data_IF_997676554320
#
_entry.id   IF_997676554320
#
_cell.length_a   1.000
_cell.length_b   1.000
_cell.length_c   1.000
_cell.angle_alpha   90.00
_cell.angle_beta   90.00
_cell.angle_gamma   90.00
#
_symmetry.space_group_name_H-M   'P 1'
#
loop_
_entity.id
_entity.type
_entity.pdbx_description
1 polymer ?
#
# COMPACT_ATOMS: atom_id res chain seq x y z
N UNK A 1 -6.90 9.53 -31.11
CA UNK A 1 -6.46 10.61 -30.53
C UNK A 1 -5.18 10.85 -29.82
N UNK A 2 -3.62 11.14 -30.16
CA UNK A 2 -2.17 11.43 -30.00
C UNK A 2 -2.51 11.23 -28.13
N UNK A 3 -1.64 10.97 -27.58
CA UNK A 3 -1.37 11.31 -26.29
C UNK A 3 -0.61 12.37 -25.67
N UNK A 4 -1.54 13.82 -25.17
CA UNK A 4 -0.39 14.91 -25.26
C UNK A 4 -0.32 15.56 -24.20
N UNK A 5 -0.24 14.62 -23.20
CA UNK A 5 0.03 14.85 -21.66
C UNK A 5 1.12 15.08 -21.31
N UNK A 6 1.74 15.93 -20.29
CA UNK A 6 3.43 15.78 -19.67
C UNK A 6 3.27 15.40 -18.38
N UNK A 7 3.96 14.51 -17.66
CA UNK A 7 4.38 14.51 -16.32
C UNK A 7 4.92 15.99 -15.62
N UNK A 8 3.92 16.39 -14.66
CA UNK A 8 4.48 17.68 -14.00
C UNK A 8 5.43 17.59 -12.70
N UNK A 9 5.32 16.30 -11.80
CA UNK A 9 6.04 16.54 -10.21
C UNK A 9 6.62 14.87 -10.85
N UNK A 10 8.10 14.65 -10.46
CA UNK A 10 8.81 13.41 -10.35
C UNK A 10 9.17 12.78 -8.84
N UNK A 11 9.69 11.83 -8.72
CA UNK A 11 9.89 10.53 -7.68
C UNK A 11 10.01 11.69 -6.15
N UNK A 12 9.72 11.72 -4.92
CA UNK A 12 9.81 12.52 -3.76
C UNK A 12 11.54 12.31 -4.02
N UNK A 13 12.30 11.64 -3.91
CA UNK A 13 13.52 11.44 -3.81
C UNK A 13 14.34 12.81 -4.95
N UNK A 14 13.64 12.93 -6.04
CA UNK A 14 13.96 13.96 -6.44
C UNK A 14 13.71 15.61 -6.68
N UNK A 15 12.40 15.30 -6.56
CA UNK A 15 11.23 16.44 -6.13
C UNK A 15 11.62 17.24 -5.22
N UNK A 16 12.45 16.66 -3.54
CA UNK A 16 12.44 17.07 -2.72
C UNK A 16 13.61 18.09 -2.77
N UNK A 17 14.71 17.81 -3.94
CA UNK A 17 16.09 18.61 -3.93
C UNK A 17 15.83 19.62 -5.08
N UNK A 18 14.58 19.43 -5.85
CA UNK A 18 14.67 20.71 -6.68
C UNK A 18 13.95 22.04 -6.40
N UNK A 19 14.46 23.26 -7.19
CA UNK A 19 14.10 24.54 -6.43
C UNK A 19 12.87 24.77 -6.46
N UNK A 20 12.21 25.98 -5.88
CA UNK A 20 10.87 26.27 -5.57
C UNK A 20 10.08 26.98 -6.96
N UNK A 21 9.51 27.03 -7.23
CA UNK A 21 8.24 27.77 -8.29
C UNK A 21 9.22 27.11 -9.25
N UNK A 22 8.57 27.78 -10.47
CA UNK A 22 8.67 27.42 -11.54
C UNK A 22 10.38 27.29 -12.57
N UNK A 23 11.41 27.30 -11.64
CA UNK A 23 12.72 27.19 -11.83
C UNK A 23 12.82 25.58 -11.60
N UNK A 24 11.83 25.02 -10.78
CA UNK A 24 11.85 23.14 -11.11
C UNK A 24 11.82 22.95 -12.72
N UNK A 25 11.28 23.50 -13.40
CA UNK A 25 11.04 23.13 -14.40
C UNK A 25 12.56 23.19 -15.54
N UNK A 26 12.97 23.84 -15.22
CA UNK A 26 14.82 23.77 -16.03
C UNK A 26 15.13 22.30 -16.04
N UNK A 27 14.59 21.29 -15.40
CA UNK A 27 15.15 19.58 -15.04
C UNK A 27 13.81 19.67 -15.97
N UNK A 28 12.93 19.81 -16.55
CA UNK A 28 12.25 18.96 -17.14
C UNK A 28 11.42 19.89 -18.34
N UNK A 29 12.64 19.96 -19.40
CA UNK A 29 11.84 20.76 -21.07
C UNK A 29 10.41 19.97 -21.30
N UNK A 30 10.26 19.29 -21.43
CA UNK A 30 9.19 18.59 -22.11
C UNK A 30 7.79 19.09 -21.22
N UNK A 31 8.07 19.57 -19.91
CA UNK A 31 6.88 19.82 -18.81
C UNK A 31 6.97 21.13 -18.78
N UNK A 32 8.06 21.70 -19.23
CA UNK A 32 8.12 23.35 -19.35
C UNK A 32 7.58 23.57 -20.70
N UNK A 33 7.43 23.20 -21.83
CA UNK A 33 7.28 23.28 -23.39
C UNK A 33 5.81 23.35 -22.64
N UNK A 34 5.44 21.76 -22.63
CA UNK A 34 3.99 22.02 -22.66
C UNK A 34 2.75 23.00 -21.70
N UNK A 35 3.46 23.51 -20.24
CA UNK A 35 3.09 24.88 -19.64
C UNK A 35 3.12 25.78 -20.34
N UNK A 36 3.78 26.36 -21.15
CA UNK A 36 4.02 27.27 -22.30
C UNK A 36 3.46 27.47 -23.30
N UNK A 37 3.09 26.27 -23.89
CA UNK A 37 1.92 25.57 -24.93
C UNK A 37 0.34 26.72 -24.51
N UNK A 38 -0.18 26.20 -23.25
CA UNK A 38 -1.21 26.15 -22.68
C UNK A 38 -1.65 27.44 -21.84
N UNK A 39 -0.26 28.41 -21.80
CA UNK A 39 -0.20 29.54 -20.98
C UNK A 39 -0.90 30.51 -21.79
N UNK A 40 -1.22 30.90 -22.72
CA UNK A 40 -2.37 31.56 -23.75
C UNK A 40 -3.62 31.86 -23.74
N UNK A 41 -3.93 30.55 -23.80
CA UNK A 41 -5.08 29.59 -23.01
C UNK A 41 -5.68 30.31 -21.48
N UNK A 42 -4.27 29.55 -20.56
CA UNK A 42 -4.63 29.77 -19.28
C UNK A 42 -3.85 30.71 -18.88
N UNK A 43 -3.77 32.07 -18.28
CA UNK A 43 -2.37 32.82 -18.01
C UNK A 43 -1.93 32.36 -16.82
N UNK A 44 -2.96 32.02 -16.05
CA UNK A 44 -3.01 31.91 -14.82
C UNK A 44 -2.42 30.28 -13.95
N UNK A 45 -2.06 29.34 -14.65
CA UNK A 45 -1.60 28.10 -14.91
C UNK A 45 -0.45 28.10 -13.87
N UNK A 46 0.36 29.17 -14.23
CA UNK A 46 1.63 29.12 -12.91
C UNK A 46 1.21 29.18 -11.66
N UNK A 47 0.45 29.70 -11.32
CA UNK A 47 -0.66 29.63 -10.05
C UNK A 47 -0.60 28.36 -9.42
N UNK A 48 -1.54 27.85 -10.17
CA UNK A 48 -1.80 26.26 -10.25
C UNK A 48 -0.76 25.47 -9.91
N UNK A 49 0.77 25.39 -10.66
CA UNK A 49 1.55 24.63 -10.48
C UNK A 49 2.51 24.76 -8.79
N UNK A 50 2.66 26.36 -8.83
CA UNK A 50 3.39 26.70 -7.67
C UNK A 50 2.55 26.21 -6.40
N UNK A 51 1.21 26.75 -6.39
CA UNK A 51 0.57 25.88 -5.05
C UNK A 51 0.36 24.68 -5.18
N UNK A 52 0.16 23.90 -6.39
CA UNK A 52 0.32 22.05 -6.18
C UNK A 52 1.79 22.04 -5.68
N UNK A 53 2.78 22.37 -6.32
CA UNK A 53 4.17 22.27 -5.61
C UNK A 53 4.28 22.46 -3.94
N UNK A 54 3.96 23.62 -3.60
CA UNK A 54 3.97 24.12 -2.24
C UNK A 54 3.24 23.02 -1.32
N UNK A 55 2.11 22.73 -2.15
CA UNK A 55 1.06 21.15 -1.34
C UNK A 55 1.97 20.40 -1.27
N UNK A 56 2.52 20.31 -2.05
CA UNK A 56 2.96 18.60 -2.11
C UNK A 56 4.31 18.54 -1.06
N UNK A 57 5.22 19.76 -1.16
CA UNK A 57 6.26 19.33 0.29
C UNK A 57 5.86 19.38 1.34
N UNK A 58 4.85 21.13 1.38
CA UNK A 58 4.11 20.55 2.98
C UNK A 58 3.62 19.03 3.40
N UNK A 59 2.39 18.91 2.60
CA UNK A 59 2.00 17.75 2.88
C UNK A 59 2.16 16.42 3.13
N UNK A 60 3.31 16.17 1.79
CA UNK A 60 4.63 15.24 1.62
C UNK A 60 5.37 14.93 2.30
N UNK A 61 6.10 16.11 3.41
CA UNK A 61 7.25 16.23 3.75
C UNK A 61 7.16 14.67 4.97
N UNK A 62 6.09 14.42 5.79
CA UNK A 62 6.19 13.29 6.64
C UNK A 62 6.68 11.71 5.99
N UNK A 63 6.22 11.31 4.76
CA UNK A 63 6.12 10.47 4.09
C UNK A 63 5.89 10.46 2.27
N UNK A 64 7.05 9.42 1.49
CA UNK A 64 6.94 9.34 0.69
C UNK A 64 5.85 8.60 -0.06
N UNK A 65 5.05 7.73 1.07
CA UNK A 65 4.23 7.03 0.44
C UNK A 65 2.78 8.05 0.43
N UNK A 66 2.66 9.23 1.62
CA UNK A 66 1.65 9.98 1.30
C UNK A 66 1.72 10.98 0.11
N UNK A 67 3.33 11.42 -0.13
CA UNK A 67 3.88 11.79 -0.87
C UNK A 67 3.40 11.70 -2.25
N UNK A 68 3.43 10.44 -2.52
CA UNK A 68 3.15 9.81 -3.90
C UNK A 68 1.80 9.94 -4.05
N UNK A 69 1.30 9.47 -2.82
CA UNK A 69 -0.50 9.18 -3.09
C UNK A 69 -0.94 10.65 -3.57
N UNK A 70 -0.78 11.85 -3.08
CA UNK A 70 -1.10 13.06 -2.95
C UNK A 70 -0.85 13.73 -4.38
N UNK A 71 0.64 13.64 -4.92
CA UNK A 71 0.67 13.44 -6.11
C UNK A 71 0.02 12.91 -7.38
N UNK A 72 -0.04 11.81 -6.79
CA UNK A 72 -1.21 10.92 -8.66
C UNK A 72 -2.27 11.28 -8.67
N UNK A 73 -3.17 12.08 -6.80
CA UNK A 73 -4.27 12.65 -7.62
C UNK A 73 -4.26 14.13 -8.00
N UNK A 74 -3.21 15.05 -7.48
CA UNK A 74 -3.23 16.02 -7.90
C UNK A 74 -2.35 16.22 -9.44
N UNK A 75 -1.52 15.60 -9.46
CA UNK A 75 -1.27 16.09 -11.23
C UNK A 75 -2.54 15.07 -12.32
N UNK A 76 -3.13 14.51 -11.45
CA UNK A 76 -4.65 14.18 -12.81
C UNK A 76 -5.70 14.97 -13.16
N UNK A 77 -5.83 15.88 -11.47
CA UNK A 77 -6.30 17.00 -11.68
C UNK A 77 -6.00 18.32 -12.46
N UNK A 78 -4.52 18.35 -11.81
CA UNK A 78 -4.46 19.35 -12.83
C UNK A 78 -4.20 19.02 -14.49
N UNK A 79 -3.76 18.09 -15.06
CA UNK A 79 -3.76 17.92 -16.11
C UNK A 79 -5.33 17.90 -16.72
N UNK A 80 -6.53 17.42 -16.34
CA UNK A 80 -7.74 16.97 -16.52
C UNK A 80 -8.37 18.79 -16.78
N UNK A 81 -8.04 19.68 -15.63
CA UNK A 81 -8.52 21.11 -15.25
C UNK A 81 -7.70 21.25 -16.60
N UNK A 82 -6.68 21.49 -16.92
CA UNK A 82 -6.11 22.27 -17.84
C UNK A 82 -6.18 21.77 -19.45
N UNK A 83 -6.27 20.36 -19.50
CA UNK A 83 -6.46 19.71 -21.11
C UNK A 83 -7.55 19.73 -21.21
N UNK A 84 -8.66 19.31 -20.73
CA UNK A 84 -9.98 18.38 -20.88
C UNK A 84 -11.46 20.31 -20.36
N UNK A 85 -10.94 20.19 -19.18
CA UNK A 85 -12.08 21.53 -18.77
C UNK A 85 -11.70 22.88 -19.49
N UNK A 86 -10.25 23.08 -19.95
CA UNK A 86 -9.84 24.25 -20.35
C UNK A 86 -9.52 25.28 -19.44
N UNK A 87 -9.02 25.38 -17.90
CA UNK A 87 -9.67 25.87 -16.92
C UNK A 87 -8.72 25.82 -15.63
N UNK A 88 -7.80 26.68 -15.22
CA UNK A 88 -7.07 26.94 -14.17
C UNK A 88 -8.30 26.29 -12.91
N UNK A 89 -7.27 25.96 -11.78
CA UNK A 89 -7.95 24.93 -10.60
C UNK A 89 -8.61 26.14 -9.59
N UNK A 90 -8.88 26.78 -9.81
CA UNK A 90 -9.24 28.15 -9.08
C UNK A 90 -10.67 28.75 -9.68
N UNK A 91 -10.30 28.15 -10.86
CA UNK A 91 -12.10 28.92 -11.68
C UNK A 91 -12.79 27.66 -12.18
N UNK A 92 -12.56 26.36 -11.40
CA UNK A 92 -13.76 25.95 -11.71
C UNK A 92 -15.11 25.20 -10.84
N UNK A 93 -15.90 25.75 -11.47
CA UNK A 93 -17.00 25.08 -10.82
C UNK A 93 -17.32 24.52 -10.01
N UNK A 94 -18.38 23.82 -9.41
CA UNK A 94 -18.94 22.88 -8.12
C UNK A 94 -19.22 21.52 -9.89
N UNK A 95 -20.07 22.22 -10.66
CA UNK A 95 -19.98 20.95 -11.94
C UNK A 95 -19.00 20.42 -12.90
N UNK A 96 -18.00 21.46 -13.22
CA UNK A 96 -16.56 20.85 -13.44
C UNK A 96 -16.04 20.20 -12.50
N UNK A 97 -16.24 19.99 -11.03
CA UNK A 97 -15.55 19.14 -10.15
C UNK A 97 -16.42 17.95 -10.01
N UNK A 98 -17.71 17.95 -10.34
CA UNK A 98 -18.24 16.48 -10.84
C UNK A 98 -18.22 16.06 -12.01
N UNK A 99 -18.08 16.39 -13.29
CA UNK A 99 -17.38 16.03 -14.28
C UNK A 99 -16.25 15.34 -14.12
N UNK A 100 -14.96 16.07 -13.26
CA UNK A 100 -13.94 14.93 -12.92
C UNK A 100 -13.88 13.92 -12.24
N UNK A 101 -14.68 13.84 -10.90
CA UNK A 101 -15.12 12.87 -10.77
C UNK A 101 -15.56 11.49 -11.70
N UNK A 102 -16.69 11.98 -12.54
CA UNK A 102 -17.23 11.35 -13.71
C UNK A 102 -16.01 10.78 -14.60
N UNK A 103 -15.36 11.68 -14.54
CA UNK A 103 -13.93 11.17 -15.33
C UNK A 103 -13.00 10.30 -15.03
N UNK A 104 -12.84 10.17 -13.40
CA UNK A 104 -11.74 9.79 -12.72
C UNK A 104 -12.37 8.13 -12.52
N UNK A 105 -14.14 8.00 -12.99
CA UNK A 105 -14.19 6.81 -12.67
C UNK A 105 -14.07 6.11 -14.18
N UNK A 106 -14.72 6.59 -15.15
CA UNK A 106 -14.04 6.13 -16.76
C UNK A 106 -13.32 6.96 -17.55
N UNK A 107 -12.42 6.88 -17.49
CA UNK A 107 -11.24 7.74 -18.10
C UNK A 107 -10.81 7.21 -19.59
N UNK A 108 -10.86 8.21 -20.71
CA UNK A 108 -10.55 7.73 -21.83
C UNK A 108 -9.29 6.64 -21.79
N UNK A 109 -9.38 5.70 -23.03
CA UNK A 109 -8.16 4.81 -23.11
C UNK A 109 -6.51 5.25 -23.43
N UNK A 110 -6.91 6.83 -23.81
CA UNK A 110 -5.22 7.58 -24.17
C UNK A 110 -4.52 7.68 -22.95
N UNK A 111 -5.22 7.84 -21.78
CA UNK A 111 -5.14 8.80 -20.42
C UNK A 111 -4.88 7.26 -19.47
N UNK A 112 -4.81 6.43 -20.04
CA UNK A 112 -4.60 4.75 -19.44
C UNK A 112 -3.24 3.97 -19.97
N UNK A 113 -2.13 3.82 -18.85
CA UNK A 113 -1.60 2.84 -19.54
C UNK A 113 -1.62 0.92 -19.03
N UNK A 114 -1.12 -0.08 -20.12
CA UNK A 114 -1.14 -1.02 -19.56
C UNK A 114 0.29 -1.65 -18.46
N UNK A 115 0.31 -1.03 -18.11
CA UNK A 115 1.19 -1.38 -16.70
C UNK A 115 1.81 0.24 -16.16
N UNK A 116 2.02 -0.01 -14.52
CA UNK A 116 2.88 1.47 -14.06
C UNK A 116 4.58 1.52 -14.77
N UNK A 117 4.26 2.89 -15.33
CA UNK A 117 6.06 3.45 -15.99
C UNK A 117 6.15 4.53 -15.12
N UNK A 118 7.49 5.00 -15.42
CA UNK A 118 8.21 6.42 -14.24
C UNK A 118 7.30 7.30 -15.34
N UNK A 119 7.68 8.33 -14.29
CA UNK A 119 7.25 9.46 -14.92
C UNK A 119 7.95 10.53 -16.26
N UNK A 120 9.36 10.47 -15.90
CA UNK A 120 10.12 10.63 -16.42
C UNK A 120 11.11 9.65 -16.68
N UNK A 121 12.09 9.83 -17.97
CA UNK A 121 13.35 9.24 -18.16
C UNK A 121 14.28 9.60 -18.99
N UNK A 122 15.68 9.29 -18.34
CA UNK A 122 16.95 10.14 -18.69
C UNK A 122 17.49 9.62 -20.10
N UNK A 123 17.52 11.14 -20.79
CA UNK A 123 17.73 10.60 -21.94
C UNK A 123 18.80 11.79 -22.52
N UNK A 124 20.25 11.57 -23.10
CA UNK A 124 20.80 12.49 -23.58
C UNK A 124 21.35 13.18 -21.88
N UNK A 125 21.72 13.17 -20.92
CA UNK A 125 21.92 13.40 -19.72
C UNK A 125 20.48 14.38 -19.33
N UNK A 126 19.34 14.34 -20.18
CA UNK A 126 17.98 15.27 -19.85
C UNK A 126 17.10 14.49 -19.25
N UNK A 127 16.13 15.19 -18.19
CA UNK A 127 14.79 13.94 -17.96
C UNK A 127 13.75 14.52 -19.22
N UNK A 128 13.34 13.90 -19.80
CA UNK A 128 12.41 13.72 -20.42
C UNK A 128 10.66 12.50 -20.14
N UNK A 129 9.93 13.38 -20.57
CA UNK A 129 8.74 12.62 -20.42
C UNK A 129 9.01 11.08 -20.87
N UNK A 130 7.99 10.12 -20.15
CA UNK A 130 8.28 9.08 -20.61
C UNK A 130 7.16 8.69 -21.54
N UNK A 131 6.84 8.57 -22.66
CA UNK A 131 5.97 7.79 -23.74
C UNK A 131 4.87 6.53 -23.70
N UNK A 132 5.71 6.07 -22.50
CA UNK A 132 4.75 5.10 -22.30
C UNK A 132 3.88 5.73 -20.51
N UNK A 133 4.22 6.60 -20.11
CA UNK A 133 3.86 7.05 -19.13
C UNK A 133 2.02 7.47 -19.03
N UNK A 134 1.05 7.04 -18.36
CA UNK A 134 -0.16 7.44 -18.08
C UNK A 134 -0.33 8.12 -17.07
N UNK A 135 -1.23 8.86 -16.82
CA UNK A 135 -1.69 9.01 -15.38
C UNK A 135 -2.63 8.15 -14.61
N UNK A 136 -3.04 6.98 -15.37
CA UNK A 136 -4.39 5.65 -14.77
C UNK A 136 -3.30 4.68 -15.52
N UNK A 137 -3.00 3.84 -14.69
CA UNK A 137 -2.48 2.14 -15.06
C UNK A 137 -3.52 1.26 -14.98
N UNK A 138 -3.28 0.28 -15.74
CA UNK A 138 -4.46 -1.01 -15.29
C UNK A 138 -3.61 -1.61 -14.36
N UNK A 139 -4.36 -1.79 -13.31
CA UNK A 139 -4.13 -2.88 -12.31
C UNK A 139 -4.76 -4.48 -12.37
N UNK A 140 -4.07 -5.33 -12.76
CA UNK A 140 -3.89 -6.78 -13.06
C UNK A 140 -4.12 -7.27 -11.46
N UNK A 141 -5.25 -8.32 -11.30
CA UNK A 141 -4.83 -8.98 -9.69
C UNK A 141 -3.89 -10.03 -9.90
N UNK A 142 -3.38 -9.97 -8.70
CA UNK A 142 -2.28 -10.72 -8.04
C UNK A 142 -2.43 -12.36 -8.83
N UNK A 143 -3.01 -12.76 -8.50
CA UNK A 143 -3.41 -13.98 -9.32
C UNK A 143 -3.56 -14.02 -11.01
N UNK A 144 -4.01 -13.19 -10.99
CA UNK A 144 -4.08 -13.05 -13.14
C UNK A 144 -2.82 -13.08 -13.47
N UNK A 145 -2.19 -11.70 -12.72
CA UNK A 145 -0.62 -12.03 -13.25
C UNK A 145 0.35 -13.22 -13.10
N UNK A 146 0.10 -14.57 -12.13
CA UNK A 146 0.73 -15.43 -11.87
C UNK A 146 0.07 -16.36 -13.05
N UNK A 147 -0.89 -16.13 -13.01
CA UNK A 147 -1.75 -17.50 -14.32
C UNK A 147 -1.24 -16.62 -15.99
N UNK A 148 -0.92 -14.99 -16.02
CA UNK A 148 -0.38 -14.57 -17.11
C UNK A 148 1.38 -15.25 -17.25
N UNK A 149 2.16 -15.04 -16.46
CA UNK A 149 3.89 -15.43 -16.44
C UNK A 149 3.62 -17.17 -17.01
N UNK A 150 2.35 -18.11 -16.67
CA UNK A 150 2.10 -19.79 -16.56
C UNK A 150 1.66 -19.65 -17.90
N UNK A 151 0.77 -18.67 -18.58
CA UNK A 151 0.44 -19.32 -19.98
C UNK A 151 0.17 -18.07 -20.99
N UNK A 152 1.90 -17.25 -20.86
CA UNK A 152 2.30 -16.80 -22.12
C UNK A 152 1.15 -15.68 -22.36
N UNK A 153 0.07 -15.62 -22.04
CA UNK A 153 -0.60 -15.13 -22.66
C UNK A 153 -0.85 -13.15 -22.23
N UNK A 154 -0.60 -12.16 -22.88
CA UNK A 154 -0.53 -10.77 -22.46
C UNK A 154 -2.05 -10.24 -22.49
N UNK A 155 -2.99 -9.98 -21.74
CA UNK A 155 -4.26 -9.66 -21.65
C UNK A 155 -4.21 -8.26 -22.45
N UNK A 156 -4.93 -7.81 -23.28
CA UNK A 156 -5.33 -6.86 -24.26
C UNK A 156 -5.63 -5.38 -23.52
N UNK A 157 -4.87 -4.84 -23.32
CA UNK A 157 -5.36 -3.43 -22.53
C UNK A 157 -6.45 -2.68 -23.42
N UNK A 158 -6.42 -2.51 -24.16
CA UNK A 158 -7.76 -2.00 -25.17
C UNK A 158 -8.93 -2.98 -24.87
N UNK A 159 -9.23 -3.93 -24.37
CA UNK A 159 -10.75 -4.88 -24.29
C UNK A 159 -10.75 -4.33 -22.91
N UNK A 160 -10.44 -4.07 -21.48
CA UNK A 160 -10.51 -3.70 -20.51
C UNK A 160 -11.11 -2.07 -20.26
N UNK A 161 -12.01 -1.99 -19.84
CA UNK A 161 -12.45 -0.64 -19.62
C UNK A 161 -11.65 -0.44 -18.22
N UNK A 162 -11.08 0.59 -17.70
CA UNK A 162 -10.64 0.90 -16.70
C UNK A 162 -11.38 1.50 -15.71
N UNK A 163 -12.17 1.12 -14.86
CA UNK A 163 -13.17 1.93 -14.07
C UNK A 163 -12.44 1.79 -12.78
N UNK A 164 -12.60 2.60 -11.91
CA UNK A 164 -11.68 2.90 -10.55
C UNK A 164 -12.49 2.23 -9.33
N UNK A 165 -12.30 1.37 -8.48
CA UNK A 165 -12.90 1.35 -7.44
C UNK A 165 -13.45 2.03 -6.35
N UNK A 166 -14.57 1.65 -5.90
CA UNK A 166 -14.76 2.90 -4.95
C UNK A 166 -13.98 2.92 -3.78
N UNK A 167 -12.93 1.97 -3.57
CA UNK A 167 -11.82 2.27 -2.82
C UNK A 167 -10.71 3.39 -3.21
N UNK A 168 -10.55 3.57 -4.59
CA UNK A 168 -9.95 4.19 -5.40
C UNK A 168 -10.17 5.32 -5.27
N UNK A 169 -11.73 5.70 -5.46
CA UNK A 169 -12.61 6.87 -5.60
C UNK A 169 -12.07 7.96 -4.28
N UNK A 170 -12.69 7.01 -2.92
CA UNK A 170 -12.71 7.79 -1.52
C UNK A 170 -10.83 8.23 -1.49
N UNK A 171 -9.92 7.58 -1.95
CA UNK A 171 -8.82 7.57 -2.01
C UNK A 171 -8.43 9.55 -2.82
N UNK A 172 -8.98 9.41 -3.65
CA UNK A 172 -8.97 10.40 -4.75
C UNK A 172 -9.41 11.79 -4.02
N UNK A 173 -10.87 11.58 -3.57
CA UNK A 173 -12.35 12.52 -2.93
C UNK A 173 -11.36 13.13 -1.54
N UNK A 174 -10.35 12.03 -0.95
CA UNK A 174 -9.75 12.69 0.22
C UNK A 174 -8.48 13.25 -0.44
N UNK A 175 -8.06 12.95 -0.94
CA UNK A 175 -6.76 13.79 -1.12
C UNK A 175 -7.14 15.18 -2.61
N UNK A 176 -8.00 15.13 -2.87
CA UNK A 176 -8.32 16.54 -3.67
C UNK A 176 -9.23 17.25 -2.65
N UNK A 177 -10.01 16.92 -1.84
CA UNK A 177 -10.71 17.98 -0.72
C UNK A 177 -9.28 18.18 0.23
N UNK A 178 -8.28 17.57 0.43
CA UNK A 178 -7.54 18.43 1.24
C UNK A 178 -6.37 19.28 0.49
N UNK A 179 -6.37 19.29 -0.85
CA UNK A 179 -5.99 19.81 -1.55
C UNK A 179 -6.90 21.09 -1.65
N UNK A 180 -8.06 21.38 -1.80
CA UNK A 180 -9.25 22.40 -1.33
C UNK A 180 -8.72 23.13 -0.48
N UNK A 181 -8.56 21.99 0.83
CA UNK A 181 -8.46 22.68 1.85
C UNK A 181 -7.73 23.76 2.11
N UNK A 182 -6.45 23.31 1.78
CA UNK A 182 -4.97 23.94 1.72
C UNK A 182 -4.88 25.16 0.41
N UNK A 183 -5.46 25.11 -0.36
CA UNK A 183 -6.08 26.17 -1.26
C UNK A 183 -6.77 27.31 -0.93
N UNK A 184 -7.75 27.04 0.00
CA UNK A 184 -8.56 27.89 0.76
C UNK A 184 -8.08 28.42 1.81
N UNK A 185 -7.06 27.95 2.32
CA UNK A 185 -6.06 28.40 3.50
C UNK A 185 -4.86 29.62 3.04
N UNK A 186 -4.48 29.31 2.01
CA UNK A 186 -3.54 30.01 0.92
C UNK A 186 -4.42 31.08 0.28
N UNK A 187 -5.32 31.57 0.32
CA UNK A 187 -6.33 32.61 -0.67
C UNK A 187 -6.39 32.11 -1.50
N UNK A 188 -6.04 31.02 -2.71
CA UNK A 188 -6.26 30.55 -3.65
C UNK A 188 -7.47 30.53 -4.62
N UNK A 189 -8.07 29.51 -3.51
CA UNK A 189 -9.49 29.69 -4.12
C UNK A 189 -10.44 29.81 -2.85
N UNK A 190 -11.83 30.05 -2.90
CA UNK A 190 -12.59 30.78 -2.49
C UNK A 190 -13.32 29.95 -1.23
N UNK A 191 -13.23 28.25 -1.58
CA UNK A 191 -13.47 27.58 -0.72
C UNK A 191 -13.57 25.93 -0.99
N UNK A 192 -13.87 24.97 -0.20
CA UNK A 192 -13.78 23.54 -0.91
C UNK A 192 -15.21 23.26 -0.98
N UNK A 193 -15.68 23.22 -2.18
CA UNK A 193 -16.52 22.09 -2.45
C UNK A 193 -16.77 20.69 -2.27
N UNK A 194 -15.31 19.67 -2.16
CA UNK A 194 -15.17 18.34 -2.42
C UNK A 194 -16.23 17.75 -1.30
N UNK A 195 -16.08 18.15 0.06
CA UNK A 195 -16.68 17.62 0.71
C UNK A 195 -18.76 16.93 0.51
N UNK A 196 -19.01 18.50 0.24
CA UNK A 196 -20.60 18.44 -0.32
C UNK A 196 -20.76 17.37 -1.65
N UNK A 197 -19.87 17.38 -2.43
CA UNK A 197 -19.71 16.64 -4.05
C UNK A 197 -19.55 15.56 -3.50
N UNK A 198 -18.93 14.90 -2.79
CA UNK A 198 -18.36 13.26 -1.75
C UNK A 198 -20.09 12.91 -1.65
N UNK A 199 -20.70 13.38 -0.75
CA UNK A 199 -21.76 13.00 0.15
C UNK A 199 -23.21 13.17 -0.85
N UNK A 200 -22.86 13.56 -2.41
CA UNK A 200 -23.73 13.34 -3.00
C UNK A 200 -23.43 12.39 -4.02
N UNK A 201 -22.24 12.06 -4.37
CA UNK A 201 -21.43 11.36 -5.32
C UNK A 201 -21.67 9.62 -5.42
N UNK A 202 -22.84 9.70 -6.82
CA UNK A 202 -22.76 8.09 -7.15
C UNK A 202 -21.92 6.80 -6.72
N UNK A 203 -20.47 7.30 -6.95
CA UNK A 203 -19.54 6.29 -6.58
C UNK A 203 -19.59 5.47 -5.40
N UNK A 204 -19.81 6.25 -4.59
CA UNK A 204 -19.17 6.11 -3.09
C UNK A 204 -20.71 5.43 -2.60
N UNK A 205 -21.44 4.33 -2.76
CA UNK A 205 -22.07 3.03 -1.89
C UNK A 205 -22.16 3.58 -0.93
N UNK A 206 -22.84 4.01 -0.12
CA UNK A 206 -23.31 3.55 1.21
C UNK A 206 -23.43 2.35 1.73
N UNK A 207 -22.89 1.50 2.37
CA UNK A 207 -23.51 0.48 2.51
C UNK A 207 -21.62 -1.02 2.97
N UNK A 208 -21.99 -1.94 3.68
CA UNK A 208 -20.58 -3.11 3.82
C UNK A 208 -20.64 -3.34 2.11
N UNK A 209 -19.60 -3.09 1.44
CA UNK A 209 -19.81 -3.79 0.00
C UNK A 209 -18.62 -5.30 0.66
N UNK A 210 -19.81 -6.26 0.56
CA UNK A 210 -18.79 -8.05 1.23
C UNK A 210 -17.42 -7.35 0.05
N UNK A 211 -16.57 -7.29 1.09
CA UNK A 211 -15.02 -7.25 1.21
C UNK A 211 -14.92 -8.74 1.79
N UNK A 212 -14.78 -9.86 0.48
CA UNK A 212 -13.67 -10.77 1.07
C UNK A 212 -13.19 -10.90 2.15
N UNK A 213 -13.05 -12.03 2.80
CA UNK A 213 -12.31 -11.98 4.18
C UNK A 213 -11.00 -12.34 3.72
N UNK A 214 -9.88 -10.86 4.01
CA UNK A 214 -8.73 -10.62 3.88
C UNK A 214 -7.89 -11.58 4.72
N UNK A 215 -8.40 -13.12 5.07
CA UNK A 215 -7.19 -13.77 6.19
C UNK A 215 -7.41 -15.37 5.76
N UNK A 216 -6.60 -16.19 6.23
CA UNK A 216 -6.67 -17.59 5.73
C UNK A 216 -7.34 -18.20 7.11
N UNK A 217 -7.73 -19.34 6.14
CA UNK A 217 -8.53 -20.23 6.75
C UNK A 217 -7.58 -21.60 7.94
N UNK A 218 -8.12 -21.98 8.81
CA UNK A 218 -7.18 -23.10 10.17
C UNK A 218 -6.53 -24.04 8.65
N UNK A 219 -7.18 -24.25 7.83
CA UNK A 219 -6.36 -25.36 7.01
C UNK A 219 -5.42 -24.36 6.50
N UNK A 220 -5.55 -23.57 5.54
CA UNK A 220 -4.53 -23.03 5.00
C UNK A 220 -3.10 -22.38 5.74
N UNK A 221 -3.50 -21.70 7.20
CA UNK A 221 -2.75 -21.85 7.76
C UNK A 221 -1.89 -22.87 8.39
N UNK A 222 -2.35 -23.71 8.69
CA UNK A 222 -1.34 -25.12 9.02
C UNK A 222 -1.18 -25.65 7.96
N UNK A 223 -1.33 -25.67 6.92
CA UNK A 223 -0.22 -25.88 5.05
C UNK A 223 0.63 -24.81 5.14
N UNK A 224 0.39 -23.27 5.04
CA UNK A 224 1.34 -22.58 5.50
C UNK A 224 2.72 -22.79 6.33
N UNK A 225 2.32 -22.66 7.19
CA UNK A 225 3.28 -23.34 8.99
C UNK A 225 4.46 -24.78 8.57
N UNK A 226 3.78 -25.43 8.43
CA UNK A 226 3.94 -26.88 8.32
C UNK A 226 5.07 -26.83 7.05
N UNK A 227 4.81 -26.50 5.81
CA UNK A 227 5.53 -26.25 4.87
C UNK A 227 6.68 -25.90 5.20
N UNK A 228 6.64 -24.08 5.68
CA UNK A 228 7.41 -23.43 6.02
C UNK A 228 9.04 -24.25 7.06
N UNK A 229 8.10 -25.16 7.91
CA UNK A 229 8.89 -26.55 8.95
C UNK A 229 9.63 -27.03 8.01
N UNK A 230 9.12 -27.89 7.13
CA UNK A 230 9.27 -29.17 5.98
C UNK A 230 10.60 -27.90 5.60
N UNK A 231 9.97 -27.51 4.72
CA UNK A 231 11.46 -26.80 4.11
C UNK A 231 12.72 -25.81 4.98
N UNK A 232 12.56 -25.62 6.03
CA UNK A 232 13.47 -25.10 7.07
C UNK A 232 14.28 -26.02 7.25
N UNK A 233 13.87 -27.20 7.67
CA UNK A 233 14.13 -28.59 8.08
C UNK A 233 15.23 -29.37 6.80
N UNK A 234 14.32 -29.23 5.33
CA UNK A 234 15.21 -29.81 4.63
C UNK A 234 16.33 -28.82 4.39
N UNK A 235 16.43 -27.60 4.18
CA UNK A 235 17.57 -26.32 3.87
C UNK A 235 17.19 -25.44 4.76
N UNK A 236 18.35 -25.03 5.69
CA UNK A 236 18.61 -23.92 6.70
C UNK A 236 18.53 -22.69 5.96
N UNK A 237 18.51 -22.37 4.48
CA UNK A 237 18.15 -21.22 4.29
C UNK A 237 16.46 -20.45 3.98
N UNK A 238 15.88 -21.06 4.38
CA UNK A 238 14.55 -21.00 4.98
C UNK A 238 14.25 -20.95 5.96
N UNK A 239 15.01 -20.68 7.17
CA UNK A 239 14.71 -20.94 8.32
C UNK A 239 14.65 -19.30 8.79
N UNK A 240 14.89 -18.07 8.20
CA UNK A 240 14.38 -16.78 7.60
C UNK A 240 13.11 -16.84 7.45
N UNK A 241 12.40 -17.29 6.35
CA UNK A 241 11.00 -18.04 5.81
C UNK A 241 10.05 -18.20 7.02
N UNK A 242 10.24 -18.87 7.66
CA UNK A 242 9.55 -19.88 8.83
C UNK A 242 9.27 -19.24 9.71
N UNK A 243 10.89 -18.55 10.60
CA UNK A 243 10.91 -17.17 11.03
C UNK A 243 9.61 -16.07 11.23
N UNK A 244 10.26 -15.37 9.73
CA UNK A 244 9.41 -14.23 9.60
C UNK A 244 7.96 -14.47 9.32
N UNK A 245 7.45 -15.83 8.83
CA UNK A 245 5.68 -16.25 8.35
C UNK A 245 5.25 -16.19 10.21
N UNK A 246 6.10 -17.25 11.07
CA UNK A 246 5.33 -17.07 12.20
C UNK A 246 4.92 -15.99 13.12
N UNK A 247 6.22 -14.77 13.03
CA UNK A 247 6.23 -13.68 13.80
C UNK A 247 5.30 -12.86 13.37
N UNK A 248 5.24 -12.84 12.14
CA UNK A 248 4.05 -11.82 11.30
C UNK A 248 2.77 -11.93 11.58
N UNK A 249 2.68 -13.95 11.64
CA UNK A 249 1.13 -13.79 12.34
C UNK A 249 0.81 -13.72 13.51
N UNK A 250 1.52 -14.47 14.50
CA UNK A 250 1.81 -14.43 15.62
C UNK A 250 1.80 -13.05 16.28
N UNK A 251 2.59 -12.21 16.11
CA UNK A 251 2.64 -11.36 16.72
C UNK A 251 1.62 -9.95 15.56
N UNK A 252 1.04 -9.90 14.82
CA UNK A 252 0.18 -8.90 14.16
C UNK A 252 0.86 -8.01 13.62
N UNK A 253 1.92 -8.53 13.11
CA UNK A 253 2.90 -7.37 13.09
C UNK A 253 2.36 -6.35 11.40
N UNK A 254 2.59 -5.73 11.41
CA UNK A 254 3.02 -5.19 9.75
C UNK A 254 4.15 -5.41 9.17
N UNK A 255 4.28 -5.55 8.03
CA UNK A 255 5.89 -5.67 7.52
C UNK A 255 6.36 -4.80 7.79
N UNK A 256 5.97 -3.83 7.49
CA UNK A 256 7.19 -2.16 7.72
C UNK A 256 7.81 -1.98 9.26
N UNK A 257 7.05 -2.66 10.11
CA UNK A 257 7.32 -2.85 11.58
C UNK A 257 8.66 -3.72 11.62
N UNK A 258 8.87 -4.59 10.41
CA UNK A 258 10.31 -5.83 10.41
C UNK A 258 11.00 -5.40 9.09
N UNK A 259 11.10 -4.02 8.74
CA UNK A 259 11.89 -3.45 7.59
C UNK A 259 12.72 -2.36 7.54
N UNK A 260 13.77 -2.21 7.39
CA UNK A 260 15.00 -0.71 7.37
C UNK A 260 14.22 -0.07 6.58
N UNK A 261 13.75 1.14 7.53
CA UNK A 261 13.30 2.21 7.07
C UNK A 261 14.54 3.16 7.50
N UNK A 262 14.74 4.69 7.19
CA UNK A 262 15.58 6.02 7.21
C UNK A 262 15.60 5.94 8.61
N UNK A 263 14.39 5.66 9.56
CA UNK A 263 14.27 6.24 11.23
C UNK A 263 14.21 4.84 12.03
N UNK A 264 14.28 3.83 11.33
CA UNK A 264 13.83 2.49 12.35
C UNK A 264 14.93 1.64 11.48
N UNK A 265 15.42 1.05 12.30
CA UNK A 265 15.82 -0.78 12.20
C UNK A 265 16.13 -1.40 13.00
N UNK A 266 14.71 -2.59 12.80
CA UNK A 266 14.28 -3.47 13.37
C UNK A 266 15.69 -4.16 13.78
N UNK A 267 16.18 -4.46 15.57
CA UNK A 267 17.08 -5.37 16.22
C UNK A 267 17.05 -6.23 17.09
N UNK A 268 17.65 -6.84 16.98
CA UNK A 268 17.67 -7.74 18.57
C UNK A 268 17.18 -7.16 19.78
N UNK A 269 18.69 -6.55 20.16
CA UNK A 269 18.23 -5.73 20.89
C UNK A 269 16.29 -4.86 21.97
N UNK A 270 15.45 -5.08 20.73
CA UNK A 270 14.01 -4.36 20.61
C UNK A 270 13.53 -5.87 21.61
N UNK A 271 13.77 -7.33 21.30
CA UNK A 271 13.39 -7.93 21.99
C UNK A 271 13.57 -8.08 23.67
N UNK A 272 12.80 -7.59 24.79
CA UNK A 272 13.42 -7.79 25.84
C UNK A 272 12.63 -8.15 27.48
N UNK A 273 12.92 -8.60 27.96
CA UNK A 273 11.98 -9.22 29.32
C UNK A 273 11.82 -8.48 30.17
N UNK A 274 10.45 -8.12 30.66
CA UNK A 274 10.25 -7.00 32.07
C UNK A 274 10.70 -8.01 33.63
N UNK A 275 10.28 -7.28 34.62
CA UNK A 275 10.81 -7.97 36.16
C UNK A 275 10.07 -9.14 36.22
N UNK A 276 8.77 -9.22 35.36
CA UNK A 276 8.13 -10.72 35.66
C UNK A 276 7.98 -11.67 34.62
N UNK A 277 9.34 -11.52 33.86
CA UNK A 277 9.54 -12.72 32.96
C UNK A 277 9.20 -12.90 31.58
N UNK A 278 7.80 -11.58 31.58
CA UNK A 278 6.95 -11.48 30.75
C UNK A 278 8.00 -10.92 29.26
N UNK A 279 8.11 -11.36 27.78
CA UNK A 279 8.49 -11.41 26.83
C UNK A 279 8.11 -10.43 25.84
N UNK A 280 8.80 -9.25 25.27
CA UNK A 280 8.24 -7.99 24.55
C UNK A 280 8.71 -7.65 22.92
N UNK A 281 8.23 -7.24 22.13
CA UNK A 281 8.91 -6.96 21.27
C UNK A 281 8.74 -4.97 21.16
N UNK A 282 9.47 -4.62 20.60
CA UNK A 282 9.79 -2.82 20.83
C UNK A 282 9.78 -2.94 19.05
N UNK A 283 8.50 -2.08 18.57
CA UNK A 283 8.11 -1.74 16.96
C UNK A 283 8.04 -0.12 16.85
N UNK A 284 8.42 0.00 16.02
CA UNK A 284 8.23 1.59 15.15
C UNK A 284 6.83 1.43 13.93
N UNK A 285 5.31 1.26 14.78
CA UNK A 285 4.49 1.43 13.90
C UNK A 285 3.66 2.37 12.89
N UNK A 286 3.04 2.68 12.49
CA UNK A 286 2.38 3.92 11.56
C UNK A 286 2.36 4.86 11.94
N UNK A 287 2.63 6.07 11.48
CA UNK A 287 2.73 7.57 12.21
C UNK A 287 3.87 7.81 13.20
N UNK A 288 5.04 6.91 13.25
CA UNK A 288 5.92 6.77 13.86
C UNK A 288 6.12 6.97 15.48
N UNK A 289 4.63 5.74 15.75
CA UNK A 289 4.22 5.41 17.25
C UNK A 289 5.12 4.20 17.19
N UNK A 290 5.76 4.59 18.69
CA UNK A 290 5.89 3.29 19.05
C UNK A 290 5.72 2.36 20.12
N UNK A 291 5.28 1.08 19.76
CA UNK A 291 4.61 0.10 20.92
C UNK A 291 5.42 -1.31 21.21
N UNK A 292 5.25 -1.39 22.34
CA UNK A 292 5.71 -3.34 22.90
C UNK A 292 4.87 -4.29 22.29
N UNK A 293 4.89 -5.17 22.03
CA UNK A 293 3.77 -6.03 21.81
C UNK A 293 4.03 -7.47 22.75
N UNK A 294 3.22 -8.06 23.05
CA UNK A 294 3.35 -9.15 24.11
C UNK A 294 3.45 -10.54 23.10
N UNK A 295 5.03 -11.45 23.29
CA UNK A 295 5.64 -12.13 22.95
C UNK A 295 4.72 -13.44 23.49
N UNK A 296 4.17 -14.37 23.01
CA UNK A 296 3.67 -15.83 23.34
C UNK A 296 4.84 -17.08 23.64
N UNK A 297 4.74 -17.47 24.58
CA UNK A 297 5.85 -18.66 24.68
C UNK A 297 5.80 -19.80 23.40
N UNK A 298 5.02 -19.72 22.66
CA UNK A 298 5.05 -20.69 21.44
C UNK A 298 5.48 -20.51 20.54
N UNK A 299 6.11 -19.13 20.37
CA UNK A 299 7.06 -18.73 19.45
C UNK A 299 8.32 -18.69 19.77
N UNK A 300 8.68 -19.13 20.72
CA UNK A 300 9.86 -19.19 21.40
C UNK A 300 10.47 -20.37 20.56
N UNK A 301 9.99 -21.46 20.28
CA UNK A 301 10.84 -21.98 19.47
C UNK A 301 11.22 -21.83 17.68
N UNK A 302 10.65 -20.82 17.23
CA UNK A 302 10.66 -20.43 16.43
C UNK A 302 12.29 -19.28 15.94
N UNK A 303 11.82 -18.49 17.59
CA UNK A 303 12.69 -17.39 17.69
C UNK A 303 14.60 -18.44 18.18
N UNK A 304 14.39 -19.05 18.79
CA UNK A 304 15.25 -19.85 18.88
C UNK A 304 16.14 -20.30 17.77
N UNK A 305 15.20 -20.72 17.54
CA UNK A 305 15.72 -21.76 15.83
C UNK A 305 16.45 -20.99 15.28
N UNK A 306 16.19 -19.78 14.98
CA UNK A 306 16.07 -19.01 13.63
C UNK A 306 17.26 -18.20 14.60
N UNK A 307 17.69 -17.76 15.97
CA UNK A 307 19.31 -17.55 16.23
C UNK A 307 20.14 -18.46 16.35
N UNK A 308 19.57 -19.94 16.57
CA UNK A 308 20.69 -20.67 16.12
C UNK A 308 21.30 -20.81 14.62
N UNK A 309 19.98 -20.54 13.72
CA UNK A 309 20.72 -20.39 12.38
C UNK A 309 21.45 -19.15 12.26
N UNK A 310 21.24 -18.25 13.14
CA UNK A 310 22.24 -16.89 12.69
C UNK A 310 23.81 -17.13 13.00
N UNK A 311 23.31 -17.55 14.33
CA UNK A 311 25.12 -18.19 14.49
C UNK A 311 26.02 -18.59 14.12
N UNK A 312 25.03 -19.82 13.41
CA UNK A 312 25.62 -20.82 12.52
C UNK A 312 26.31 -19.81 11.15
N UNK A 313 25.36 -18.98 10.82
CA UNK A 313 25.80 -18.41 9.02
C UNK A 313 27.15 -17.20 9.78
N UNK A 314 26.79 -16.57 11.17
CA UNK A 314 27.61 -15.48 11.53
C UNK A 314 28.12 -15.41 12.93
N UNK A 315 29.76 -15.83 13.33
CA UNK A 315 29.78 -16.45 14.37
C UNK A 315 30.03 -14.70 15.44
N UNK A 316 29.60 -13.86 14.72
CA UNK A 316 30.04 -12.29 15.06
C UNK A 316 28.64 -11.06 15.52
N UNK A 317 27.22 -12.58 14.88
CA UNK A 317 25.94 -12.40 15.52
C UNK A 317 25.50 -11.72 17.08
N UNK A 318 25.09 -10.43 16.83
CA UNK A 318 24.86 -10.09 18.60
C UNK A 318 23.46 -9.05 18.42
N UNK A 319 22.99 -8.75 19.53
CA UNK A 319 21.95 -8.29 19.96
C UNK A 319 21.34 -6.94 19.02
N UNK A 320 22.57 -6.01 18.26
CA UNK A 320 22.21 -5.08 17.37
C UNK A 320 22.60 -5.42 15.96
N UNK A 321 22.51 -6.60 15.71
CA UNK A 321 22.19 -7.12 14.21
C UNK A 321 20.16 -6.92 14.25
N UNK A 322 20.06 -7.08 12.96
CA UNK A 322 18.47 -7.26 12.27
C UNK A 322 18.09 -8.04 12.76
N UNK A 323 16.95 -7.99 13.22
CA UNK A 323 15.78 -9.08 13.30
C UNK A 323 15.86 -10.53 12.19
N UNK A 324 15.53 -9.27 10.71
CA UNK A 324 15.46 -10.19 9.80
C UNK A 324 16.88 -9.80 8.96
N UNK A 325 17.62 -10.32 8.64
CA UNK A 325 18.50 -10.02 7.73
C UNK A 325 18.29 -10.31 6.43
N UNK A 326 19.32 -9.97 5.39
CA UNK A 326 19.81 -10.48 4.13
C UNK A 326 20.46 -11.83 4.43
N UNK A 327 20.54 -12.64 3.41
CA UNK A 327 21.13 -13.91 3.33
C UNK A 327 22.42 -13.72 2.53
N UNK A 328 22.60 -12.13 1.83
CA UNK A 328 23.59 -11.69 1.28
C UNK A 328 23.61 -10.24 1.37
N UNK A 329 25.13 -10.25 1.61
CA UNK A 329 25.43 -8.39 2.09
C UNK A 329 24.73 -8.33 3.81
N UNK A 330 24.88 -7.20 3.77
CA UNK A 330 24.88 -6.22 4.97
C UNK A 330 23.71 -5.90 5.68
N UNK A 331 23.17 -5.85 7.06
CA UNK A 331 22.16 -5.11 7.07
C UNK A 331 20.28 -5.89 7.06
N UNK A 332 19.36 -4.86 7.48
CA UNK A 332 18.06 -5.53 7.77
C UNK A 332 17.51 -5.24 6.20
N UNK A 333 16.61 -6.46 6.16
CA UNK A 333 15.80 -6.11 4.93
C UNK A 333 14.44 -5.30 4.68
N UNK A 334 14.79 -4.52 3.44
CA UNK A 334 13.54 -3.55 2.70
C UNK A 334 11.84 -4.42 3.08
N UNK A 335 11.03 -3.87 2.83
CA UNK A 335 9.53 -4.01 3.19
C UNK A 335 9.46 -4.94 1.80
N UNK A 336 9.86 -4.58 1.02
CA UNK A 336 9.86 -5.61 -0.16
C UNK A 336 10.35 -7.00 -0.64
N UNK A 337 11.02 -6.82 0.50
CA UNK A 337 12.29 -8.40 0.05
C UNK A 337 11.49 -9.50 1.16
N UNK A 338 11.28 -8.57 2.42
CA UNK A 338 9.92 -9.33 3.13
C UNK A 338 8.57 -9.92 2.67
N UNK A 339 7.96 -9.15 2.07
CA UNK A 339 7.03 -9.23 0.99
C UNK A 339 7.32 -10.29 0.13
N UNK A 340 7.74 -10.46 -0.65
CA UNK A 340 8.53 -11.83 -1.68
C UNK A 340 9.03 -13.16 -0.77
N UNK A 341 9.94 -13.08 0.61
CA UNK A 341 10.09 -14.49 1.19
C UNK A 341 8.62 -14.57 1.61
N UNK A 342 7.49 -13.82 2.27
CA UNK A 342 6.39 -14.88 2.78
C UNK A 342 5.51 -14.60 1.52
N UNK A 343 5.51 -14.54 0.15
CA UNK A 343 4.75 -14.68 -1.05
C UNK A 343 5.83 -16.49 -1.16
N UNK A 344 6.95 -16.20 -1.11
CA UNK A 344 7.32 -17.80 -1.65
C UNK A 344 7.11 -18.96 -0.58
N UNK A 345 6.61 -18.40 0.90
CA UNK A 345 5.70 -19.54 1.74
C UNK A 345 4.57 -19.83 1.10
N UNK A 346 4.06 -18.78 0.72
CA UNK A 346 2.45 -18.82 0.34
C UNK A 346 2.50 -20.01 -1.27
N UNK A 347 3.34 -19.65 -1.71
CA UNK A 347 3.46 -20.30 -3.19
C UNK A 347 3.49 -21.60 -3.09
N UNK A 348 4.69 -22.09 -1.88
CA UNK A 348 5.00 -23.34 -1.50
C UNK A 348 3.99 -24.60 -1.35
N UNK A 349 3.03 -23.57 -0.04
CA UNK A 349 1.76 -24.26 0.56
C UNK A 349 0.99 -24.18 -0.43
N UNK A 350 0.49 -23.53 -1.42
CA UNK A 350 -0.21 -23.60 -2.74
C UNK A 350 0.21 -24.34 -3.36
N UNK A 351 1.64 -24.88 -3.76
CA UNK A 351 1.76 -26.11 -4.42
C UNK A 351 1.31 -27.40 -4.10
N UNK A 352 2.01 -27.63 -2.66
CA UNK A 352 1.50 -28.68 -1.82
C UNK A 352 0.07 -28.83 -1.64
N UNK A 353 -0.80 -27.81 -1.25
CA UNK A 353 -2.25 -28.35 -1.20
C UNK A 353 -2.93 -28.86 -2.46
N UNK A 354 -2.14 -27.95 -3.73
CA UNK A 354 -2.87 -28.53 -5.35
C UNK A 354 -2.46 -29.90 -5.24
N UNK A 355 -1.17 -30.44 -4.81
CA UNK A 355 -0.38 -32.24 -5.23
C UNK A 355 -1.47 -32.67 -4.44
N UNK A 356 -1.99 -32.43 -2.69
CA UNK A 356 -2.83 -32.99 -1.94
C UNK A 356 -4.79 -33.01 -2.90
N UNK A 357 -4.72 -32.09 -3.67
CA UNK A 357 -6.35 -31.99 -4.13
C UNK A 357 -7.33 -31.15 -4.02
N UNK A 358 -6.59 -30.33 -2.78
CA UNK A 358 -7.28 -28.92 -2.24
C UNK A 358 -7.48 -27.81 -3.03
N UNK A 359 -7.58 -27.83 -4.37
CA UNK A 359 -7.87 -27.18 -5.44
C UNK A 359 -8.47 -26.01 -5.14
N UNK A 360 -9.72 -25.35 -4.47
CA UNK A 360 -10.49 -24.49 -4.61
C UNK A 360 -10.08 -23.57 -3.44
N UNK A 361 -9.03 -24.71 -2.28
CA UNK A 361 -8.90 -23.35 -0.81
C UNK A 361 -7.84 -22.67 -1.33
N UNK A 362 -6.93 -23.51 -1.97
CA UNK A 362 -5.82 -23.01 -2.57
C UNK A 362 -5.55 -21.84 -3.45
N UNK A 363 -6.39 -21.46 -3.79
CA UNK A 363 -6.65 -20.19 -4.79
C UNK A 363 -6.27 -19.27 -4.06
N UNK A 364 -6.69 -19.35 -2.67
CA UNK A 364 -6.71 -17.60 -1.70
C UNK A 364 -5.09 -17.51 -1.82
N UNK A 365 -4.49 -18.24 -1.86
CA UNK A 365 -3.25 -18.29 -1.24
C UNK A 365 -1.75 -17.76 -2.50
N UNK A 366 -2.70 -17.80 -3.47
CA UNK A 366 -1.98 -16.96 -5.19
C UNK A 366 -2.40 -15.53 -4.56
N UNK A 367 -3.67 -15.25 -3.98
CA UNK A 367 -3.85 -13.67 -3.86
C UNK A 367 -3.10 -13.24 -2.70
N UNK A 368 -2.92 -14.48 -2.00
CA UNK A 368 -2.76 -13.20 -0.10
C UNK A 368 -1.49 -13.02 -0.53
N UNK A 369 -1.88 -12.00 0.75
CA UNK A 369 -1.03 -11.13 1.07
C UNK A 369 -0.63 -10.98 2.37
N UNK A 370 1.23 -10.17 2.88
CA UNK A 370 1.63 -10.40 4.62
C UNK A 370 0.36 -9.64 5.31
N UNK A 371 -0.11 -8.76 4.77
CA UNK A 371 -1.22 -8.70 5.87
C UNK A 371 -2.62 -9.50 5.98
N UNK A 372 -2.77 -10.26 5.31
CA UNK A 372 -3.25 -11.66 5.57
C UNK A 372 -3.25 -12.39 6.63
N UNK A 373 -2.01 -12.44 6.85
CA UNK A 373 -1.66 -13.08 8.09
C UNK A 373 -1.34 -12.36 9.43
N UNK A 374 -1.18 -11.10 9.46
CA UNK A 374 -1.29 -10.06 10.74
C UNK A 374 -3.36 -10.05 10.84
N UNK A 375 -4.02 -10.36 10.02
CA UNK A 375 -5.20 -10.07 10.03
C UNK A 375 -5.73 -11.73 10.40
N UNK A 376 -5.30 -12.68 10.48
CA UNK A 376 -5.44 -14.40 10.47
C UNK A 376 -5.29 -14.33 12.03
N UNK A 377 -3.86 -13.78 12.17
CA UNK A 377 -3.85 -13.93 13.77
C UNK A 377 -4.56 -13.13 14.54
N UNK A 378 -4.92 -12.09 14.35
CA UNK A 378 -5.68 -11.07 15.57
C UNK A 378 -7.25 -11.22 15.53
N UNK A 379 -7.62 -12.40 14.31
CA UNK A 379 -9.10 -12.73 13.90
C UNK A 379 -8.99 -14.41 14.89
N UNK A 380 -7.98 -14.74 15.38
CA UNK A 380 -7.96 -16.01 16.11
C UNK A 380 -8.06 -15.49 17.50
N UNK A 381 -7.08 -14.64 17.58
CA UNK A 381 -7.03 -14.36 19.09
C UNK A 381 -7.71 -13.47 19.60
N UNK A 382 -9.20 -12.67 18.98
CA UNK A 382 -10.05 -12.06 19.22
C UNK A 382 -11.31 -12.62 20.05
N UNK A 383 -11.41 -13.93 20.23
CA UNK A 383 -12.46 -15.09 21.23
C UNK A 383 -11.77 -14.94 22.25
N UNK A 384 -10.44 -14.73 22.84
CA UNK A 384 -9.15 -15.27 23.66
C UNK A 384 -8.63 -14.19 24.80
N UNK A 385 -8.54 -13.19 23.91
CA UNK A 385 -7.79 -11.65 24.53
C UNK A 385 -8.75 -10.55 24.90
N UNK A 386 -8.65 -9.58 26.13
CA UNK A 386 -9.31 -8.68 26.53
C UNK A 386 -9.10 -7.65 25.03
N UNK A 387 -10.05 -7.05 24.30
CA UNK A 387 -9.88 -5.98 22.85
C UNK A 387 -8.69 -5.12 23.09
N UNK A 388 -9.10 -4.01 24.18
CA UNK A 388 -7.85 -3.17 24.65
C UNK A 388 -6.55 -3.77 24.21
N UNK A 389 -6.45 -5.09 25.20
CA UNK A 389 -4.72 -6.00 24.59
C UNK A 389 -4.62 -5.81 23.27
N UNK A 390 -5.21 -6.05 22.58
CA UNK A 390 -5.20 -6.72 21.13
C UNK A 390 -5.16 -5.73 20.46
N UNK A 391 -5.71 -4.37 20.97
CA UNK A 391 -5.83 -2.67 19.89
C UNK A 391 -4.67 -2.71 20.39
N UNK A 392 -4.06 -2.48 21.64
CA UNK A 392 -2.25 -1.97 21.49
C UNK A 392 -1.59 -2.75 20.68
N UNK A 393 -1.17 -4.05 20.90
CA UNK A 393 -0.33 -5.07 19.99
C UNK A 393 -0.73 -4.60 18.53
N UNK A 394 -1.91 -4.41 18.11
CA UNK A 394 -2.33 -4.37 17.41
C UNK A 394 -1.88 -2.55 16.60
N UNK A 395 -1.15 -1.71 17.52
CA UNK A 395 -1.48 -0.69 16.85
C UNK A 395 -2.27 0.67 16.98
N UNK A 396 -3.92 0.01 16.57
CA UNK A 396 -4.80 0.99 16.57
C UNK A 396 -5.04 2.10 17.16
N UNK A 397 -5.18 3.53 16.55
CA UNK A 397 -5.59 4.50 17.42
C UNK A 397 -6.45 4.30 17.55
N UNK A 398 -7.98 3.99 17.01
CA UNK A 398 -9.20 4.28 17.35
C UNK A 398 -9.58 2.46 17.60
N UNK A 399 -10.59 2.35 18.21
CA UNK A 399 -11.03 1.06 18.75
C UNK A 399 -12.18 1.11 17.38
N UNK A 400 -12.76 2.03 16.85
CA UNK A 400 -13.49 1.56 15.45
C UNK A 400 -12.85 0.81 14.48
N UNK A 401 -10.88 0.59 14.37
CA UNK A 401 -10.77 -0.34 13.75
C UNK A 401 -10.14 -1.37 14.17
N UNK A 402 -10.54 -1.79 15.61
CA UNK A 402 -10.32 -3.33 15.70
C UNK A 402 -11.84 -3.96 15.99
N UNK A 403 -12.60 -3.10 16.10
CA UNK A 403 -14.06 -3.20 16.13
C UNK A 403 -14.49 -3.99 14.35
N UNK A 404 -13.86 -3.35 13.40
CA UNK A 404 -14.20 -4.04 12.06
C UNK A 404 -13.00 -5.05 11.99
N UNK A 405 -12.53 -6.17 12.59
CA UNK A 405 -11.96 -7.18 12.79
C UNK A 405 -12.80 -7.86 13.73
N UNK A 406 -13.79 -7.39 14.85
CA UNK A 406 -14.58 -8.28 15.59
C UNK A 406 -15.61 -8.19 14.52
N UNK A 407 -16.01 -7.35 14.39
CA UNK A 407 -17.34 -7.32 13.31
C UNK A 407 -17.76 -8.11 12.40
N UNK A 408 -16.53 -9.30 11.93
CA UNK A 408 -16.05 -10.15 11.08
C UNK A 408 -16.30 -11.46 11.41
N UNK A 409 -16.17 -11.50 12.94
CA UNK A 409 -16.70 -12.70 13.65
C UNK A 409 -17.86 -12.70 13.95
N UNK A 410 -18.52 -11.64 14.14
CA UNK A 410 -19.96 -11.37 14.24
C UNK A 410 -20.92 -11.96 12.92
N UNK A 411 -20.53 -11.63 11.76
CA UNK A 411 -20.74 -11.75 10.81
C UNK A 411 -21.20 -13.42 10.34
N UNK A 412 -20.29 -14.57 10.51
CA UNK A 412 -20.32 -15.80 10.86
C UNK A 412 -21.31 -16.28 12.10
N UNK A 413 -20.88 -15.77 13.07
CA UNK A 413 -22.15 -16.27 13.37
C UNK A 413 -23.80 -15.50 13.53
N UNK A 414 -24.04 -14.65 13.26
CA UNK A 414 -25.04 -13.88 12.70
C UNK A 414 -25.76 -14.35 11.35
N UNK A 415 -24.80 -15.50 10.26
CA UNK A 415 -24.81 -15.87 9.52
C UNK A 415 -25.60 -17.76 10.05
N UNK A 416 -24.38 -17.73 10.92
CA UNK A 416 -24.95 -19.43 11.13
C UNK A 416 -26.66 -19.02 12.47
N UNK A 417 -26.46 -18.14 12.96
CA UNK A 417 -28.00 -17.99 13.91
C UNK A 417 -29.03 -17.25 12.89
N UNK A 418 -29.02 -16.79 11.46
CA UNK A 418 -29.67 -16.84 10.13
C UNK A 418 -30.47 -17.83 10.00
N UNK A 419 -29.52 -19.39 10.00
CA UNK A 419 -30.40 -20.56 9.22
C UNK A 419 -31.25 -21.11 10.10
N UNK A 420 -31.66 -20.53 11.15
CA UNK A 420 -32.61 -21.16 11.84
C UNK A 420 -33.87 -20.03 11.70
N UNK A 421 -33.25 -19.21 11.17
CA UNK A 421 -34.78 -18.15 11.11
C UNK A 421 -36.41 -19.21 10.18
N UNK A 422 -37.36 -19.13 11.05
CA UNK A 422 -38.56 -19.93 10.43
C UNK A 422 -38.72 -18.59 9.46
N UNK A 423 -39.53 -18.29 8.38
CA UNK A 423 -40.66 -17.63 7.35
C UNK A 423 -41.73 -16.54 7.96
#
# INVERSE_FOLDING_TARGET
MKFDLCPIFDSFEHFSKLPIGLTMLNEYPDTKLFIENLKPELPSIIDDIIQSQSFLRSYGRKSEATYRSYRNEIERFLLWSWTIAKKTINSLSRQDLERYFDFLNKPPKSWVSSSVHSRFVRISGELRKNEKWRPFALKISKSDRKQQLQTSITPDPSKIAHKLSGEAMKICFSAISSFYDYLTYEGYTFGNPIPAIRKQSPYLLKGATQTAIKRLSKLQWDYVLHCCEIAADKDVKYERMLFLVALLKTLYLRVSELSVRKNWNPIWEHFWIDNDGNQWLKVLGKGNKIRDISVPNALLHYIKRYQNYRISISPRFTSKDPIVSKNRGVGGMSSRQLRNIVQEAFDIAYEKMLSEGHREESKALQSATTHWLRHTGASEDISSRPLKHMADDLGHSSMGTTDQVYIKSDMKERAATGKSRKV
#
